data_IF_425669439227
#
_entry.id   IF_425669439227
#
_cell.length_a   1.000
_cell.length_b   1.000
_cell.length_c   1.000
_cell.angle_alpha   90.00
_cell.angle_beta   90.00
_cell.angle_gamma   90.00
#
_symmetry.space_group_name_H-M   'P 1'
#
loop_
_entity.id
_entity.type
_entity.pdbx_description
1 polymer ?
#
# COMPACT_ATOMS: atom_id res chain seq x y z
N UNK A 1 -10.87 8.02 -22.48
CA UNK A 1 -10.39 8.15 -21.71
C UNK A 1 -11.62 9.47 -20.88
N UNK A 2 -11.86 9.44 -19.35
CA UNK A 2 -12.71 10.36 -18.86
C UNK A 2 -11.75 11.58 -18.13
N UNK A 3 -12.06 12.38 -18.10
CA UNK A 3 -11.26 13.55 -17.83
C UNK A 3 -12.22 13.87 -16.58
N UNK A 4 -11.63 13.86 -15.30
CA UNK A 4 -12.32 14.69 -13.68
C UNK A 4 -11.19 15.47 -13.38
N UNK A 5 -12.32 16.69 -12.83
CA UNK A 5 -12.08 17.87 -12.53
C UNK A 5 -11.85 17.31 -10.97
N UNK A 6 -10.66 18.00 -10.58
CA UNK A 6 -10.85 17.68 -8.53
C UNK A 6 -10.28 19.07 -8.59
N UNK A 7 -10.53 19.41 -7.04
CA UNK A 7 -10.32 20.79 -6.24
C UNK A 7 -8.68 20.23 -6.10
N UNK A 8 -7.37 21.23 -5.95
CA UNK A 8 -6.25 20.93 -5.36
C UNK A 8 -5.92 20.38 -4.20
N UNK A 9 -7.22 20.18 -3.02
CA UNK A 9 -6.93 19.59 -1.63
C UNK A 9 -7.34 18.19 -2.27
N UNK A 10 -8.99 17.82 -3.16
CA UNK A 10 -9.20 16.51 -3.35
C UNK A 10 -8.25 15.86 -4.22
N UNK A 11 -7.05 16.58 -5.37
CA UNK A 11 -6.35 15.75 -5.84
C UNK A 11 -5.05 15.39 -5.07
N UNK A 12 -4.57 16.32 -4.13
CA UNK A 12 -3.67 15.75 -3.24
C UNK A 12 -3.91 14.80 -2.00
N UNK A 13 -5.43 14.22 -1.46
CA UNK A 13 -6.02 13.13 -1.11
C UNK A 13 -5.88 12.04 -1.93
N UNK A 14 -6.05 12.34 -3.63
CA UNK A 14 -6.96 11.39 -4.64
C UNK A 14 -4.91 10.60 -4.61
N UNK A 15 -3.79 11.61 -4.78
CA UNK A 15 -2.80 11.24 -5.33
C UNK A 15 -1.80 9.95 -3.51
N UNK A 16 -2.17 11.00 -2.45
CA UNK A 16 -1.85 10.17 -1.82
C UNK A 16 -2.22 8.81 -1.74
N UNK A 17 -3.17 8.56 -1.86
CA UNK A 17 -4.02 6.63 -1.83
C UNK A 17 -3.47 6.12 -2.91
N UNK A 18 -3.61 6.70 -4.09
CA UNK A 18 -3.46 5.74 -5.44
C UNK A 18 -2.54 5.54 -5.76
N UNK A 19 -1.59 7.15 -5.22
CA UNK A 19 0.34 6.82 -5.91
C UNK A 19 1.45 6.69 -4.62
N UNK A 20 1.01 7.81 -3.48
CA UNK A 20 2.07 7.53 -2.59
C UNK A 20 1.92 6.50 -1.89
N UNK A 21 0.61 6.25 -1.23
CA UNK A 21 0.41 5.37 -0.14
C UNK A 21 0.87 3.48 -0.96
N UNK A 22 0.36 2.91 -2.42
CA UNK A 22 1.73 2.10 -2.86
C UNK A 22 3.11 1.85 -2.60
N UNK A 23 3.67 3.20 -3.05
CA UNK A 23 5.18 3.43 -2.97
C UNK A 23 5.41 3.13 -1.40
N UNK A 24 4.97 3.69 -0.44
CA UNK A 24 5.24 3.52 0.91
C UNK A 24 5.16 2.15 1.36
N UNK A 25 3.76 1.37 0.97
CA UNK A 25 3.66 -0.07 1.16
C UNK A 25 5.00 -0.76 0.56
N UNK A 26 5.12 -0.80 -0.80
CA UNK A 26 6.31 -1.26 -1.15
C UNK A 26 7.65 -1.19 -0.77
N UNK A 27 8.15 0.23 -0.36
CA UNK A 27 9.35 0.28 0.33
C UNK A 27 9.23 0.03 1.59
N UNK A 28 8.19 0.17 2.38
CA UNK A 28 7.95 -0.43 3.52
C UNK A 28 8.06 -2.25 4.12
N UNK A 29 7.36 -2.75 3.27
CA UNK A 29 7.30 -4.11 3.40
C UNK A 29 8.90 -4.98 3.02
N UNK A 30 10.11 -3.96 1.62
CA UNK A 30 10.99 -4.50 1.75
C UNK A 30 12.12 -4.33 2.35
N UNK A 31 12.13 -2.64 3.39
CA UNK A 31 12.29 -2.64 4.51
C UNK A 31 12.57 -3.15 5.70
N UNK A 32 11.05 -4.07 5.81
CA UNK A 32 11.05 -4.51 6.95
C UNK A 32 11.50 -6.57 6.92
N UNK A 33 11.81 -7.00 5.17
CA UNK A 33 11.87 -8.00 4.90
C UNK A 33 13.44 -7.54 5.00
N UNK A 34 13.84 -6.88 4.97
CA UNK A 34 15.66 -6.65 4.38
C UNK A 34 15.93 -6.88 5.97
N UNK A 35 15.37 -6.74 6.93
CA UNK A 35 15.63 -7.26 8.66
C UNK A 35 15.67 -8.84 8.49
N UNK A 36 15.08 -9.36 7.92
CA UNK A 36 14.93 -11.03 7.86
C UNK A 36 16.43 -11.79 7.70
N UNK A 37 16.21 -12.81 7.82
CA UNK A 37 17.37 -13.67 7.09
C UNK A 37 17.67 -13.83 5.89
N UNK A 38 18.91 -13.70 5.35
CA UNK A 38 19.24 -13.20 4.16
C UNK A 38 18.83 -14.38 2.76
N UNK A 39 18.76 -15.33 3.32
CA UNK A 39 18.31 -16.37 2.75
C UNK A 39 17.00 -16.15 2.08
N UNK A 40 16.16 -15.81 2.50
CA UNK A 40 15.14 -15.69 2.61
C UNK A 40 14.42 -14.88 1.11
N UNK A 41 15.53 -13.93 0.40
CA UNK A 41 15.53 -13.55 -0.87
C UNK A 41 15.84 -14.36 -1.83
N UNK A 42 16.40 -15.82 -1.93
CA UNK A 42 16.84 -16.30 -3.01
C UNK A 42 15.31 -17.25 -3.29
N UNK A 43 14.23 -17.12 -1.97
CA UNK A 43 13.16 -17.91 -2.26
C UNK A 43 11.79 -17.13 -2.67
N UNK A 44 12.49 -15.70 -3.26
CA UNK A 44 10.94 -14.94 -3.68
C UNK A 44 10.59 -14.65 -5.09
N UNK A 45 9.40 -15.23 -5.07
CA UNK A 45 8.69 -15.59 -6.65
C UNK A 45 8.46 -13.93 -7.30
N UNK A 46 7.74 -14.44 -8.36
CA UNK A 46 7.11 -12.72 -9.20
C UNK A 46 6.17 -12.34 -8.69
N UNK A 47 5.58 -12.78 -7.52
CA UNK A 47 4.40 -12.34 -6.84
C UNK A 47 5.26 -10.99 -6.04
N UNK A 48 6.37 -11.68 -5.10
CA UNK A 48 7.19 -10.20 -4.56
C UNK A 48 7.57 -9.63 -5.17
N UNK A 49 8.22 -9.66 -6.06
CA UNK A 49 9.07 -9.05 -7.12
C UNK A 49 8.04 -7.92 -7.69
N UNK A 50 6.90 -8.40 -8.11
CA UNK A 50 5.87 -7.29 -8.96
C UNK A 50 5.24 -6.58 -7.56
N UNK A 51 4.92 -6.92 -6.71
CA UNK A 51 4.61 -6.19 -5.59
C UNK A 51 5.20 -4.92 -5.44
N UNK A 52 6.55 -5.26 -4.92
CA UNK A 52 7.71 -4.29 -4.57
C UNK A 52 8.59 -3.58 -5.64
N UNK A 53 8.19 -3.50 -7.14
CA UNK A 53 8.89 -3.49 -7.96
C UNK A 53 9.64 -1.53 -7.97
N UNK A 54 8.49 -1.53 -7.43
CA UNK A 54 8.06 0.77 -7.30
C UNK A 54 8.61 1.18 -6.21
N UNK A 55 9.23 -0.05 -5.41
CA UNK A 55 10.04 0.48 -4.29
C UNK A 55 11.54 0.44 -5.01
N UNK A 56 12.41 0.36 -5.94
CA UNK A 56 13.03 0.52 -6.67
C UNK A 56 13.37 2.21 -6.92
N UNK A 57 12.05 3.02 -6.71
CA UNK A 57 12.41 4.69 -7.39
C UNK A 57 13.74 4.99 -6.42
N UNK A 58 13.85 6.59 -6.83
CA UNK A 58 15.40 7.02 -5.94
C UNK A 58 14.20 7.71 -4.70
N UNK A 59 15.35 7.27 -3.71
CA UNK A 59 14.91 7.60 -2.23
C UNK A 59 14.73 9.51 -1.91
N UNK A 60 15.51 10.02 -2.74
CA UNK A 60 15.43 11.41 -2.28
C UNK A 60 14.80 12.03 -2.91
N UNK A 61 14.38 11.44 -4.16
CA UNK A 61 12.67 12.12 -4.88
C UNK A 61 11.90 11.66 -4.13
N UNK A 62 11.53 10.48 -3.41
CA UNK A 62 10.16 10.52 -2.43
C UNK A 62 9.85 11.26 -1.51
N UNK A 63 11.34 11.32 -0.94
CA UNK A 63 11.26 11.61 0.35
C UNK A 63 11.15 13.41 -0.18
N UNK A 64 10.85 14.10 -0.94
CA UNK A 64 10.36 15.67 -1.35
C UNK A 64 9.02 15.09 -2.07
N UNK A 65 8.99 14.16 -2.19
CA UNK A 65 6.78 13.78 -2.71
C UNK A 65 6.34 13.42 -1.60
N UNK A 66 6.37 12.54 -0.76
CA UNK A 66 6.06 12.69 0.14
C UNK A 66 5.96 13.56 1.55
N UNK A 67 6.92 14.52 1.36
CA UNK A 67 6.81 15.56 2.57
C UNK A 67 6.33 16.70 2.00
N UNK A 68 6.16 17.15 0.38
CA UNK A 68 5.35 18.13 0.18
C UNK A 68 3.85 17.88 0.80
N UNK A 69 3.47 16.16 0.38
CA UNK A 69 1.84 15.70 0.90
C UNK A 69 1.57 15.91 2.13
N UNK A 70 2.62 15.63 3.30
CA UNK A 70 2.86 14.91 4.26
C UNK A 70 1.05 15.15 4.82
N UNK A 71 0.36 15.89 5.13
CA UNK A 71 -0.77 15.73 6.30
C UNK A 71 -2.04 14.84 5.42
N UNK A 72 -1.66 14.78 4.11
CA UNK A 72 -2.44 13.34 3.31
C UNK A 72 -1.71 12.15 3.09
N UNK A 73 -0.54 12.36 3.07
CA UNK A 73 -0.17 10.94 3.21
C UNK A 73 0.08 10.00 4.39
N UNK A 74 -0.16 10.69 5.74
CA UNK A 74 -0.35 10.42 7.36
C UNK A 74 -1.60 9.99 7.37
N UNK A 75 -2.66 11.14 6.48
CA UNK A 75 -4.11 10.00 6.75
C UNK A 75 -4.18 8.54 6.06
N UNK A 76 -3.93 8.93 4.86
CA UNK A 76 -3.62 7.57 4.05
C UNK A 76 -3.41 6.25 4.47
N UNK A 77 -2.05 6.74 5.17
CA UNK A 77 -1.62 5.53 5.89
C UNK A 77 -2.50 4.86 7.43
N UNK A 78 -2.78 5.97 7.71
CA UNK A 78 -3.68 5.56 9.15
C UNK A 78 -4.73 4.97 8.95
N UNK A 79 -5.56 5.28 7.43
CA UNK A 79 -6.78 4.45 6.73
C UNK A 79 -6.64 3.16 6.31
N UNK A 80 -4.74 2.65 5.74
CA UNK A 80 -4.64 1.59 5.64
C UNK A 80 -4.35 0.56 6.73
N UNK A 81 -3.64 1.26 7.65
CA UNK A 81 -3.32 0.70 9.09
C UNK A 81 -4.97 0.41 9.55
N UNK A 82 -5.63 0.75 9.25
CA UNK A 82 -7.17 0.34 10.10
C UNK A 82 -7.43 -0.88 9.29
N UNK A 83 -7.59 -0.91 7.86
CA UNK A 83 -7.48 -1.96 6.79
C UNK A 83 -6.46 -3.34 6.87
N UNK A 84 -5.42 -2.85 7.63
CA UNK A 84 -4.77 -3.96 7.72
C UNK A 84 -4.51 -4.97 9.14
N UNK A 85 -5.24 -3.77 10.23
CA UNK A 85 -5.46 -3.91 11.87
C UNK A 85 -6.78 -5.02 11.72
N UNK A 86 -7.78 -4.65 10.62
CA UNK A 86 -9.06 -5.90 10.62
C UNK A 86 -9.16 -6.97 10.09
N UNK A 87 -7.65 -7.57 8.97
CA UNK A 87 -7.63 -8.49 8.74
C UNK A 87 -6.77 -8.91 9.39
N UNK A 88 -5.58 -8.63 10.44
CA UNK A 88 -5.19 -9.10 11.38
C UNK A 88 -5.98 -9.87 12.89
N UNK A 89 -7.14 -8.84 12.81
CA UNK A 89 -8.20 -9.43 13.71
C UNK A 89 -8.99 -10.24 13.38
N UNK A 90 -9.46 -10.25 11.96
CA UNK A 90 -10.19 -11.53 11.63
C UNK A 90 -9.50 -12.82 11.29
N UNK A 91 -8.11 -12.62 11.68
CA UNK A 91 -7.06 -13.97 11.25
C UNK A 91 -7.15 -14.20 13.18
N UNK A 92 -7.04 -13.40 13.91
CA UNK A 92 -6.61 -13.52 15.73
C UNK A 92 -7.61 -14.41 15.94
N UNK A 93 -8.58 -13.82 15.48
CA UNK A 93 -9.98 -14.23 16.10
C UNK A 93 -11.27 -15.94 15.19
N UNK A 94 -10.33 -15.69 14.53
CA UNK A 94 -10.51 -17.13 13.68
C UNK A 94 -12.19 -16.58 12.91
N UNK A 95 -12.08 -15.52 12.19
CA UNK A 95 -13.32 -14.99 11.90
C UNK A 95 -13.30 -15.64 10.53
N UNK A 96 -13.14 -16.49 10.18
CA UNK A 96 -13.40 -16.83 8.29
C UNK A 96 -14.32 -15.96 7.50
N UNK A 97 -15.66 -15.57 7.66
CA UNK A 97 -16.50 -15.35 7.22
C UNK A 97 -15.70 -13.43 6.65
N UNK A 98 -15.09 -12.77 7.81
CA UNK A 98 -14.82 -11.73 8.09
C UNK A 98 -13.59 -11.21 6.95
N UNK A 99 -12.66 -13.04 7.40
CA UNK A 99 -11.20 -12.79 6.08
C UNK A 99 -11.72 -12.69 4.70
N UNK A 100 -12.84 -13.90 4.72
CA UNK A 100 -12.92 -13.94 3.25
C UNK A 100 -13.58 -12.44 2.34
N UNK A 101 -14.37 -11.93 3.12
CA UNK A 101 -15.32 -10.77 2.67
C UNK A 101 -13.92 -9.71 2.50
N UNK A 102 -13.01 -9.77 3.27
CA UNK A 102 -11.93 -8.45 3.22
C UNK A 102 -11.25 -9.04 1.84
N UNK A 103 -10.74 -10.16 1.79
CA UNK A 103 -10.06 -10.27 0.82
C UNK A 103 -10.86 -10.56 -0.82
N UNK A 104 -12.16 -10.41 -0.87
CA UNK A 104 -13.14 -10.41 -1.74
C UNK A 104 -13.03 -8.79 -2.36
N UNK A 105 -13.80 -7.97 -1.25
CA UNK A 105 -13.55 -6.74 -1.13
C UNK A 105 -11.90 -6.07 -2.00
N UNK A 106 -11.12 -6.25 -1.98
CA UNK A 106 -9.64 -6.53 -2.50
C UNK A 106 -9.87 -6.58 -3.76
N UNK A 107 -10.24 -7.84 -4.04
CA UNK A 107 -9.99 -8.50 -5.00
C UNK A 107 -11.06 -7.98 -6.33
N UNK A 108 -12.47 -7.88 -5.75
CA UNK A 108 -13.42 -6.37 -6.43
C UNK A 108 -12.76 -5.69 -7.06
N UNK A 109 -11.84 -4.57 -6.03
CA UNK A 109 -11.75 -3.48 -6.42
C UNK A 109 -9.98 -3.41 -7.78
N UNK A 110 -9.24 -4.97 -6.82
CA UNK A 110 -8.68 -4.93 -8.14
C UNK A 110 -9.14 -5.15 -9.78
N UNK A 111 -10.16 -6.23 -9.69
CA UNK A 111 -10.91 -6.59 -11.24
C UNK A 111 -11.64 -5.31 -11.68
N UNK A 112 -11.69 -4.20 -11.14
CA UNK A 112 -12.08 -2.79 -11.76
C UNK A 112 -11.50 -2.02 -12.23
N UNK A 113 -9.93 -2.29 -12.05
CA UNK A 113 -8.79 -1.29 -12.56
C UNK A 113 -8.91 -1.66 -14.20
#
# INVERSE_FOLDING_TARGET
MRVVTTSPGEHDEIVAHISHLPHILASSLCGYLAGMDAKWKNLAGGGLRDTTRIAAGDPRLWKQILEQNREEVLKAIDGFEGELKALKGALLDKKTPELIAHLERGKQFRDSL
#
